data_IF_774467445215
#
_entry.id   IF_774467445215
#
_cell.length_a   1.000
_cell.length_b   1.000
_cell.length_c   1.000
_cell.angle_alpha   90.00
_cell.angle_beta   90.00
_cell.angle_gamma   90.00
#
_symmetry.space_group_name_H-M   'P 1'
#
loop_
_entity.id
_entity.type
_entity.pdbx_description
1 polymer ?
#
# COMPACT_ATOMS: atom_id res chain seq x y z
N UNK A 1 -8.36 27.84 -9.36
CA UNK A 1 -7.18 26.66 -9.39
C UNK A 1 -7.05 25.82 -10.56
N UNK A 2 -6.59 26.03 -12.01
CA UNK A 2 -6.67 25.38 -13.28
C UNK A 2 -4.82 24.74 -12.85
N UNK A 3 -4.75 23.64 -13.21
CA UNK A 3 -3.60 22.67 -13.83
C UNK A 3 -2.91 23.53 -14.97
N UNK A 4 -1.91 23.95 -14.72
CA UNK A 4 -0.79 24.77 -15.97
C UNK A 4 0.10 24.05 -16.28
N UNK A 5 0.86 22.75 -14.92
CA UNK A 5 1.67 22.06 -15.80
C UNK A 5 1.74 20.81 -14.85
N UNK A 6 2.22 19.57 -15.29
CA UNK A 6 2.73 18.46 -14.68
C UNK A 6 4.05 18.23 -14.83
N UNK A 7 4.94 17.86 -13.81
CA UNK A 7 6.35 17.51 -13.35
C UNK A 7 6.58 16.21 -13.30
N UNK A 8 7.57 15.50 -13.65
CA UNK A 8 8.13 14.69 -12.96
C UNK A 8 9.34 15.08 -12.84
N UNK A 9 9.56 13.92 -11.46
CA UNK A 9 11.23 13.65 -11.22
C UNK A 9 11.83 12.79 -10.80
N UNK A 10 12.90 11.92 -10.82
CA UNK A 10 13.11 10.62 -10.20
C UNK A 10 13.95 10.82 -8.88
N UNK A 11 13.15 10.25 -7.54
CA UNK A 11 13.85 10.33 -6.82
C UNK A 11 14.94 8.68 -6.17
N UNK A 12 15.79 9.12 -5.56
CA UNK A 12 16.39 8.01 -4.70
C UNK A 12 16.78 8.15 -3.57
N UNK A 13 16.10 7.03 -2.36
CA UNK A 13 16.62 7.13 -1.12
C UNK A 13 17.47 5.76 -0.73
N UNK A 14 18.22 5.45 -0.11
CA UNK A 14 18.99 4.42 0.37
C UNK A 14 18.27 3.88 1.18
N UNK A 15 18.13 2.38 1.87
CA UNK A 15 17.56 1.86 2.48
C UNK A 15 18.25 1.59 3.75
N UNK A 16 17.55 1.16 4.86
CA UNK A 16 18.30 1.14 6.28
C UNK A 16 18.99 -0.78 5.70
N UNK A 17 18.39 -1.20 5.40
CA UNK A 17 18.68 -2.52 5.15
C UNK A 17 17.70 -3.29 3.87
N UNK A 18 18.70 -4.17 2.89
CA UNK A 18 17.67 -4.52 1.68
C UNK A 18 16.66 -5.17 1.76
N UNK A 19 15.69 -4.86 1.17
CA UNK A 19 14.68 -5.18 1.11
C UNK A 19 14.37 -6.33 0.33
N UNK A 20 13.32 -7.63 0.90
CA UNK A 20 13.86 -8.52 0.53
C UNK A 20 12.43 -9.63 0.58
N UNK A 21 11.90 -10.26 -0.66
CA UNK A 21 10.57 -10.78 -0.51
C UNK A 21 10.48 -12.10 -1.69
N UNK A 22 9.77 -12.82 -1.73
CA UNK A 22 9.59 -13.99 -2.49
C UNK A 22 9.96 -13.58 -3.89
N UNK A 23 9.66 -11.95 -4.66
CA UNK A 23 9.81 -11.61 -5.94
C UNK A 23 10.79 -11.24 -6.20
N UNK A 24 11.90 -10.12 -5.60
CA UNK A 24 12.68 -9.57 -5.58
C UNK A 24 13.75 -8.88 -4.73
N UNK A 25 14.68 -8.30 -4.33
CA UNK A 25 15.43 -7.94 -3.54
C UNK A 25 16.24 -6.16 -4.40
N UNK A 26 15.88 -4.93 -3.16
CA UNK A 26 16.24 -3.87 -3.45
C UNK A 26 16.97 -3.42 -2.34
N UNK A 27 17.62 -2.12 -2.38
CA UNK A 27 18.59 -1.77 -1.62
C UNK A 27 18.37 -0.26 -1.05
N UNK A 28 16.77 0.43 -2.67
CA UNK A 28 16.83 1.66 -2.25
C UNK A 28 15.61 1.70 -2.80
N UNK A 29 14.47 2.63 -2.20
CA UNK A 29 13.36 3.42 -3.23
C UNK A 29 14.26 4.02 -3.96
N UNK A 30 13.47 4.23 -5.24
CA UNK A 30 14.10 4.68 -6.60
C UNK A 30 12.99 4.76 -7.78
N UNK A 31 12.15 6.34 -7.02
CA UNK A 31 10.30 6.36 -7.47
C UNK A 31 10.49 7.43 -8.50
N UNK A 32 9.28 7.79 -8.95
CA UNK A 32 9.17 9.20 -10.00
C UNK A 32 8.10 9.90 -9.04
N UNK A 33 8.59 11.42 -8.77
CA UNK A 33 7.65 12.21 -7.81
C UNK A 33 7.10 12.74 -8.93
N UNK A 34 5.66 13.07 -9.00
CA UNK A 34 4.80 13.79 -9.52
C UNK A 34 4.35 14.97 -8.62
N UNK A 35 4.36 16.44 -10.01
CA UNK A 35 4.10 17.22 -9.08
C UNK A 35 3.03 17.85 -9.87
N UNK A 36 1.55 18.60 -9.79
CA UNK A 36 1.22 19.33 -10.67
C UNK A 36 1.08 20.65 -10.03
N UNK A 37 1.48 21.38 -11.01
CA UNK A 37 1.08 22.96 -10.34
C UNK A 37 0.37 23.48 -11.34
N UNK A 38 -0.41 24.72 -10.43
CA UNK A 38 -1.44 25.34 -10.54
C UNK A 38 -1.38 26.87 -10.99
N UNK A 39 -2.23 27.49 -11.71
CA UNK A 39 -1.85 29.38 -12.15
C UNK A 39 -2.09 29.68 -10.94
N UNK A 40 -2.37 29.40 -9.76
CA UNK A 40 -2.47 30.21 -8.31
C UNK A 40 -0.85 30.00 -7.52
N UNK A 41 -0.50 29.10 -7.85
CA UNK A 41 0.82 28.73 -7.48
C UNK A 41 1.05 27.38 -6.39
N UNK A 42 0.37 26.85 -6.10
CA UNK A 42 0.06 25.83 -5.28
C UNK A 42 0.65 24.57 -6.39
N UNK A 43 0.99 23.76 -5.39
CA UNK A 43 1.81 22.35 -5.92
C UNK A 43 1.02 21.12 -5.13
N UNK A 44 0.21 20.41 -6.24
CA UNK A 44 0.01 18.76 -5.55
C UNK A 44 0.71 17.81 -5.78
N UNK A 45 1.65 17.15 -5.05
CA UNK A 45 2.33 15.79 -4.94
C UNK A 45 1.96 14.73 -4.71
N UNK A 46 2.63 13.63 -5.85
CA UNK A 46 2.08 12.70 -5.64
C UNK A 46 3.32 11.69 -5.94
N UNK A 47 3.35 10.15 -5.89
CA UNK A 47 4.75 9.04 -6.31
C UNK A 47 4.27 7.98 -7.07
N UNK A 48 5.27 7.40 -7.98
CA UNK A 48 4.98 6.52 -8.45
C UNK A 48 5.88 5.62 -8.51
N UNK A 49 6.37 4.12 -7.69
CA UNK A 49 7.07 3.26 -7.50
C UNK A 49 7.30 2.62 -8.84
N UNK A 50 8.42 2.37 -9.93
CA UNK A 50 8.26 1.20 -10.48
C UNK A 50 8.58 -0.18 -10.44
N UNK A 51 7.03 -0.68 -9.83
CA UNK A 51 6.99 -2.19 -9.37
C UNK A 51 6.97 -2.93 -10.40
N UNK A 52 7.97 -3.33 -11.58
CA UNK A 52 7.48 -4.03 -12.60
C UNK A 52 7.22 -5.55 -11.99
N UNK A 53 7.60 -6.40 -11.13
CA UNK A 53 6.76 -7.72 -10.64
C UNK A 53 5.55 -7.54 -10.66
N UNK A 54 5.24 -6.21 -9.97
CA UNK A 54 3.61 -6.70 -9.70
C UNK A 54 2.55 -5.54 -10.25
N UNK A 55 2.77 -4.20 -10.77
CA UNK A 55 2.46 -3.67 -11.29
C UNK A 55 2.40 -3.60 -12.67
N UNK A 56 3.69 -4.23 -12.95
CA UNK A 56 4.24 -3.84 -14.79
C UNK A 56 4.67 -2.79 -15.39
N UNK A 57 4.86 -1.84 -13.88
CA UNK A 57 5.21 -0.37 -14.51
C UNK A 57 6.72 -0.25 -14.30
N UNK A 58 7.30 0.47 -15.35
CA UNK A 58 8.42 0.75 -15.62
C UNK A 58 8.92 2.37 -15.40
N UNK A 59 10.53 2.44 -15.11
CA UNK A 59 10.46 4.60 -14.57
C UNK A 59 9.89 4.63 -16.04
N UNK A 60 10.40 4.02 -17.24
CA UNK A 60 10.42 4.64 -18.64
C UNK A 60 8.46 4.65 -18.70
N UNK A 61 7.71 3.74 -18.62
CA UNK A 61 6.65 3.26 -18.72
C UNK A 61 5.43 5.04 -17.98
N UNK A 62 5.85 4.71 -17.03
CA UNK A 62 5.44 5.88 -15.80
C UNK A 62 6.14 7.33 -16.29
N UNK A 63 7.17 7.69 -16.64
CA UNK A 63 7.46 8.96 -17.13
C UNK A 63 6.87 8.87 -18.55
N UNK A 64 6.46 8.14 -19.52
CA UNK A 64 5.95 8.11 -20.96
C UNK A 64 4.29 8.04 -20.65
N UNK A 65 3.86 7.27 -19.75
CA UNK A 65 2.56 7.71 -19.31
C UNK A 65 1.59 9.38 -19.02
N UNK A 66 2.61 9.92 -18.37
CA UNK A 66 2.69 11.31 -17.94
C UNK A 66 3.01 12.27 -18.75
N UNK A 67 3.86 12.22 -19.15
CA UNK A 67 3.92 13.33 -20.05
C UNK A 67 3.56 12.83 -21.79
N UNK A 68 3.32 12.35 -22.35
CA UNK A 68 2.48 11.56 -23.56
C UNK A 68 1.24 11.77 -23.03
N UNK A 69 0.73 11.43 -22.32
CA UNK A 69 -1.55 11.38 -22.53
C UNK A 69 -1.49 12.02 -20.87
N UNK A 70 -1.37 11.66 -19.76
CA UNK A 70 -1.81 12.37 -18.64
C UNK A 70 -1.91 13.95 -18.28
N UNK A 71 -0.61 14.09 -18.74
CA UNK A 71 -0.01 15.83 -19.03
C UNK A 71 -0.74 16.58 -19.67
N UNK A 72 -1.15 16.04 -21.32
CA UNK A 72 -2.04 17.37 -21.92
C UNK A 72 -3.30 16.63 -22.26
N UNK A 73 -3.36 15.90 -21.61
CA UNK A 73 -5.35 15.62 -21.11
C UNK A 73 -5.78 15.96 -20.06
N UNK A 74 -5.03 16.83 -19.05
CA UNK A 74 -5.35 17.33 -17.63
C UNK A 74 -5.16 19.24 -17.22
N UNK A 75 -4.02 19.38 -18.88
CA UNK A 75 -3.72 20.84 -18.35
C UNK A 75 -5.02 21.27 -18.79
N UNK A 76 -5.31 23.03 -18.09
CA UNK A 76 -6.47 23.95 -17.82
C UNK A 76 -7.58 23.01 -17.11
N UNK A 77 -7.62 21.84 -16.66
CA UNK A 77 -9.00 21.91 -15.81
C UNK A 77 -8.46 22.52 -14.56
N UNK A 78 -9.94 22.77 -13.84
CA UNK A 78 -10.11 23.48 -12.81
C UNK A 78 -9.96 22.19 -11.35
N UNK A 79 -9.58 22.38 -10.62
CA UNK A 79 -9.24 21.50 -9.25
C UNK A 79 -10.37 20.73 -8.89
N UNK A 80 -11.04 22.23 -8.95
CA UNK A 80 -13.06 21.71 -8.34
C UNK A 80 -13.85 21.02 -9.39
N UNK A 81 -13.42 20.52 -9.99
CA UNK A 81 -13.95 19.89 -11.17
C UNK A 81 -13.27 17.78 -11.16
N UNK A 82 -13.08 18.06 -9.75
CA UNK A 82 -12.27 16.35 -9.54
C UNK A 82 -13.04 15.46 -10.33
N UNK A 83 -14.31 15.05 -10.28
CA UNK A 83 -14.85 13.56 -11.27
C UNK A 83 -14.31 13.88 -12.80
N UNK A 84 -14.52 15.32 -13.25
CA UNK A 84 -13.96 15.02 -14.72
C UNK A 84 -12.70 15.32 -14.56
N UNK A 85 -11.84 15.57 -14.15
CA UNK A 85 -10.77 15.43 -13.88
C UNK A 85 -10.11 13.67 -13.46
N UNK A 86 -10.55 12.94 -12.70
CA UNK A 86 -10.39 12.03 -12.24
C UNK A 86 -10.83 10.46 -13.88
N UNK A 87 -12.64 11.11 -13.89
CA UNK A 87 -13.02 10.43 -15.43
C UNK A 87 -11.72 10.81 -16.55
N UNK A 88 -10.92 11.90 -16.75
CA UNK A 88 -10.05 12.04 -18.09
C UNK A 88 -8.96 11.28 -17.35
N UNK A 89 -8.51 11.45 -16.50
CA UNK A 89 -7.07 10.90 -15.60
C UNK A 89 -7.07 9.05 -16.24
N UNK A 90 -8.32 8.54 -15.42
CA UNK A 90 -8.35 6.65 -15.56
C UNK A 90 -9.11 6.53 -17.13
N UNK A 91 -9.21 7.48 -17.84
CA UNK A 91 -9.69 7.16 -19.58
C UNK A 91 -8.71 7.48 -20.60
N UNK A 92 -7.61 8.51 -20.41
CA UNK A 92 -6.56 8.75 -21.04
C UNK A 92 -5.62 7.98 -21.81
N UNK A 93 -5.61 6.83 -20.99
CA UNK A 93 -4.60 5.65 -20.87
C UNK A 93 -5.12 4.56 -20.73
N UNK A 94 -5.00 3.18 -21.15
CA UNK A 94 -5.08 1.72 -20.40
C UNK A 94 -3.98 1.43 -19.48
N UNK A 95 -4.33 0.89 -18.42
CA UNK A 95 -3.12 0.36 -17.17
C UNK A 95 -2.64 1.65 -16.90
N UNK A 96 -1.43 1.37 -16.46
CA UNK A 96 -0.32 2.31 -15.78
C UNK A 96 -0.70 2.84 -14.57
N UNK A 97 -1.19 2.00 -13.88
CA UNK A 97 -1.88 2.30 -12.38
C UNK A 97 -0.95 2.95 -11.42
N UNK A 98 0.77 2.98 -11.46
CA UNK A 98 1.31 3.65 -10.51
C UNK A 98 1.04 5.25 -11.38
N UNK A 99 1.45 5.57 -12.56
CA UNK A 99 1.39 6.87 -13.16
C UNK A 99 -0.22 7.46 -12.79
N UNK A 100 -1.24 6.63 -13.26
CA UNK A 100 -2.22 7.53 -12.68
C UNK A 100 -2.31 7.58 -11.20
N UNK A 101 -2.06 6.59 -9.95
CA UNK A 101 -2.15 7.01 -8.70
C UNK A 101 -1.23 7.95 -8.23
N UNK A 102 0.33 8.34 -9.04
CA UNK A 102 0.42 9.19 -8.79
C UNK A 102 0.04 10.64 -9.07
N UNK A 103 -0.21 11.60 -10.13
CA UNK A 103 -1.08 12.38 -10.52
C UNK A 103 -2.62 11.99 -10.02
N UNK A 104 -3.06 11.05 -9.20
CA UNK A 104 -4.57 11.20 -8.89
C UNK A 104 -3.83 11.79 -7.32
N UNK A 105 -3.06 11.33 -6.55
CA UNK A 105 -2.65 11.86 -4.99
C UNK A 105 -2.55 13.17 -5.68
N UNK A 106 -1.53 13.87 -6.38
CA UNK A 106 -1.52 15.35 -6.42
C UNK A 106 -2.12 15.74 -6.41
N UNK A 107 -3.79 15.32 -7.33
CA UNK A 107 -5.05 16.32 -7.45
C UNK A 107 -5.48 16.27 -6.45
N UNK A 108 -6.01 15.10 -5.48
CA UNK A 108 -6.39 15.32 -4.46
C UNK A 108 -5.77 16.09 -3.28
N UNK A 109 -4.54 15.60 -2.85
CA UNK A 109 -3.42 16.95 -1.91
C UNK A 109 -4.11 18.30 -2.64
N UNK A 110 -4.32 18.95 -4.05
CA UNK A 110 -4.62 20.10 -4.44
C UNK A 110 -5.97 20.03 -3.98
N UNK A 111 -6.91 19.35 -4.47
CA UNK A 111 -8.05 19.58 -3.81
C UNK A 111 -8.24 19.98 -2.29
N UNK A 112 -8.00 19.02 -1.44
CA UNK A 112 -7.92 19.07 -0.17
C UNK A 112 -7.01 20.66 0.54
N UNK A 113 -6.09 21.31 -0.33
CA UNK A 113 -5.41 22.44 -0.09
C UNK A 113 -6.50 23.47 -0.71
N UNK A 114 -7.44 23.50 -1.70
CA UNK A 114 -8.59 24.14 -2.25
C UNK A 114 -9.65 24.14 -0.75
N UNK A 115 -9.42 22.97 -0.26
CA UNK A 115 -10.66 22.91 0.88
C UNK A 115 -10.14 24.01 2.05
N UNK A 116 -8.57 24.08 2.43
CA UNK A 116 -7.86 24.42 3.50
C UNK A 116 -8.40 23.38 4.73
N UNK A 117 -8.36 22.34 4.35
CA UNK A 117 -8.48 20.94 5.17
C UNK A 117 -7.44 20.02 4.76
N UNK A 118 -6.80 18.84 5.85
CA UNK A 118 -6.17 17.92 5.86
C UNK A 118 -7.09 17.45 4.47
N UNK A 119 -6.02 16.22 3.75
CA UNK A 119 -7.09 15.33 3.06
C UNK A 119 -7.81 14.30 3.70
N UNK A 120 -7.31 13.56 4.94
CA UNK A 120 -8.13 12.52 5.91
C UNK A 120 -9.31 13.35 5.87
N UNK A 121 -9.51 14.46 6.59
CA UNK A 121 -11.16 15.29 6.79
C UNK A 121 -11.95 15.38 5.75
N UNK A 122 -11.06 15.82 4.44
CA UNK A 122 -11.99 15.50 2.92
C UNK A 122 -12.65 14.43 2.61
N UNK A 123 -11.28 13.36 3.19
CA UNK A 123 -11.92 11.99 2.52
C UNK A 123 -13.29 11.28 3.56
N UNK A 124 -13.31 12.51 4.74
CA UNK A 124 -14.79 11.79 5.54
C UNK A 124 -14.26 11.64 7.22
N UNK A 125 -12.65 11.25 7.22
CA UNK A 125 -12.24 10.90 8.02
C UNK A 125 -12.38 11.27 9.66
N UNK A 126 -11.90 10.55 10.91
CA UNK A 126 -11.96 11.34 12.05
C UNK A 126 -10.68 10.96 13.04
N UNK A 127 -10.05 9.60 11.74
CA UNK A 127 -8.64 9.32 12.81
C UNK A 127 -7.79 9.84 12.59
N UNK A 128 -7.21 10.62 13.96
CA UNK A 128 -5.78 11.38 13.67
C UNK A 128 -4.40 10.44 14.06
N UNK A 129 -4.73 9.22 14.41
CA UNK A 129 -3.48 8.39 14.47
C UNK A 129 -3.80 6.66 13.64
N UNK A 130 -2.98 6.95 13.21
CA UNK A 130 -3.35 5.17 12.05
C UNK A 130 -1.74 4.27 12.77
N UNK A 131 -2.03 2.83 13.43
CA UNK A 131 -1.09 2.31 13.45
C UNK A 131 -1.17 1.09 12.11
N UNK A 132 0.51 1.43 11.81
CA UNK A 132 0.90 0.33 11.19
C UNK A 132 1.35 -0.89 11.87
N UNK A 133 2.02 -1.80 10.73
CA UNK A 133 2.62 -2.71 10.71
C UNK A 133 4.48 -2.80 10.80
N UNK A 134 5.26 -3.76 10.93
CA UNK A 134 6.86 -3.59 10.55
C UNK A 134 7.08 -4.37 9.75
N UNK A 135 7.23 -5.02 8.58
CA UNK A 135 7.83 -5.59 7.61
C UNK A 135 9.40 -6.29 8.09
N UNK A 136 9.37 -7.95 8.25
CA UNK A 136 10.57 -8.67 8.30
C UNK A 136 10.75 -9.36 7.04
N UNK A 137 11.60 -8.79 6.26
CA UNK A 137 12.13 -9.72 5.06
C UNK A 137 12.15 -10.84 5.48
N UNK A 138 12.50 -11.92 3.96
CA UNK A 138 12.91 -12.80 3.92
C UNK A 138 13.97 -12.97 3.71
N UNK A 139 14.61 -14.05 4.85
CA UNK A 139 16.11 -13.99 4.89
C UNK A 139 16.18 -15.42 5.86
N UNK A 140 17.69 -15.70 6.74
CA UNK A 140 17.76 -17.08 7.26
C UNK A 140 16.96 -16.71 8.75
N UNK A 141 16.40 -18.13 8.92
CA UNK A 141 14.96 -17.54 10.21
C UNK A 141 15.96 -17.28 11.39
N UNK A 142 17.13 -17.36 11.58
CA UNK A 142 18.32 -16.49 12.97
C UNK A 142 18.24 -15.05 12.77
N UNK A 143 18.40 -14.85 11.46
CA UNK A 143 18.56 -13.10 11.06
C UNK A 143 16.76 -12.67 11.04
N UNK A 144 16.00 -13.25 10.76
CA UNK A 144 14.48 -12.91 10.70
C UNK A 144 13.87 -12.76 12.48
N UNK A 145 14.25 -13.55 12.92
CA UNK A 145 14.38 -14.13 14.95
C UNK A 145 14.93 -12.37 15.45
N UNK A 146 16.16 -12.11 14.85
CA UNK A 146 16.90 -10.85 15.74
C UNK A 146 16.10 -9.00 15.34
N UNK A 147 15.79 -9.34 13.57
CA UNK A 147 14.85 -8.43 13.31
C UNK A 147 13.55 -8.33 13.61
N UNK A 148 13.06 -9.50 14.05
CA UNK A 148 11.70 -9.02 14.98
C UNK A 148 11.65 -9.15 16.15
N UNK A 149 12.66 -9.01 17.07
CA UNK A 149 13.27 -9.00 18.22
C UNK A 149 13.54 -7.22 18.20
N UNK A 150 13.96 -6.67 17.21
CA UNK A 150 14.81 -5.37 17.21
C UNK A 150 13.56 -4.75 17.31
N UNK A 151 12.48 -5.33 15.99
CA UNK A 151 11.29 -4.14 15.77
C UNK A 151 9.80 -4.07 17.36
N UNK A 152 10.27 -5.27 17.61
CA UNK A 152 9.49 -5.23 18.76
C UNK A 152 9.95 -4.59 20.26
N UNK A 153 11.27 -4.50 20.68
CA UNK A 153 12.20 -3.35 21.15
C UNK A 153 11.65 -1.53 20.87
N UNK A 154 11.96 -1.77 19.54
CA UNK A 154 11.51 -0.30 19.01
C UNK A 154 9.79 -0.15 19.47
N UNK A 155 9.16 -0.95 19.66
CA UNK A 155 7.82 -0.26 20.04
C UNK A 155 6.88 -0.96 18.97
N UNK A 156 7.02 -1.69 17.66
CA UNK A 156 6.33 -2.47 16.79
C UNK A 156 5.04 -3.52 17.71
N UNK A 157 3.82 -3.58 17.70
CA UNK A 157 3.31 -4.38 18.33
C UNK A 157 2.31 -5.61 16.98
N UNK A 158 3.10 -5.18 16.06
CA UNK A 158 2.46 -6.07 14.43
C UNK A 158 3.59 -5.93 13.55
N UNK A 159 3.62 -7.54 13.48
CA UNK A 159 4.89 -7.66 12.38
C UNK A 159 4.43 -8.59 11.19
N UNK A 160 4.97 -7.96 10.36
CA UNK A 160 4.40 -8.46 8.80
C UNK A 160 5.99 -9.33 8.34
N UNK A 161 5.38 -10.73 8.31
CA UNK A 161 6.62 -11.72 8.13
C UNK A 161 6.41 -12.13 6.49
N UNK A 162 7.52 -11.96 5.63
CA UNK A 162 7.70 -12.39 4.52
C UNK A 162 7.89 -14.08 4.58
N UNK A 163 7.44 -14.84 3.71
CA UNK A 163 7.72 -16.19 3.58
C UNK A 163 7.30 -16.25 1.98
N UNK A 164 7.06 -17.69 1.89
CA UNK A 164 6.61 -18.16 0.35
C UNK A 164 7.73 -18.94 -0.72
N UNK A 165 9.03 -18.86 -0.08
CA UNK A 165 10.28 -19.32 -0.32
C UNK A 165 10.52 -21.00 -0.29
N UNK A 166 10.01 -21.42 1.06
CA UNK A 166 10.46 -23.10 1.27
C UNK A 166 9.71 -23.89 1.86
N UNK A 167 8.24 -23.44 1.52
CA UNK A 167 7.11 -24.35 1.71
C UNK A 167 6.88 -24.68 3.50
N UNK A 168 7.46 -25.81 3.50
CA UNK A 168 7.57 -26.47 5.01
C UNK A 168 8.10 -25.55 6.01
N UNK A 169 9.51 -24.95 5.56
CA UNK A 169 10.47 -24.17 5.96
C UNK A 169 9.50 -22.70 6.84
N UNK A 170 8.78 -22.58 6.53
CA UNK A 170 8.29 -21.02 6.55
C UNK A 170 7.28 -21.56 7.67
N UNK A 171 6.59 -22.64 8.49
CA UNK A 171 5.67 -22.89 9.48
C UNK A 171 7.19 -22.99 10.49
N UNK A 172 8.08 -23.62 10.66
CA UNK A 172 9.29 -23.37 11.10
C UNK A 172 9.73 -21.89 11.56
N UNK A 173 9.97 -21.45 10.48
CA UNK A 173 10.18 -19.92 10.55
C UNK A 173 9.27 -18.74 11.36
N UNK A 174 7.72 -19.03 11.11
CA UNK A 174 7.25 -18.50 12.00
C UNK A 174 7.21 -18.93 13.41
N UNK A 175 7.47 -20.19 13.76
CA UNK A 175 7.63 -20.59 14.89
C UNK A 175 8.58 -20.01 16.17
N UNK A 176 9.68 -20.06 15.26
CA UNK A 176 10.77 -19.42 15.54
C UNK A 176 10.74 -18.45 16.02
N UNK A 177 9.83 -17.46 15.13
CA UNK A 177 9.39 -16.00 15.37
C UNK A 177 8.71 -15.76 16.64
N UNK A 178 7.40 -16.63 16.33
CA UNK A 178 6.51 -16.28 17.77
C UNK A 178 7.42 -16.70 18.81
N UNK A 179 8.16 -17.59 19.08
CA UNK A 179 8.82 -17.91 20.89
C UNK A 179 9.51 -17.13 20.75
N UNK A 180 10.04 -16.20 20.13
CA UNK A 180 11.48 -15.47 20.40
C UNK A 180 10.29 -13.92 20.73
N UNK A 181 9.61 -13.39 20.09
CA UNK A 181 8.50 -12.22 19.90
C UNK A 181 7.27 -11.91 21.13
N UNK A 182 7.07 -13.30 21.70
CA UNK A 182 5.59 -13.69 22.71
C UNK A 182 4.55 -13.95 22.14
N UNK A 183 3.68 -13.86 22.95
CA UNK A 183 2.00 -14.22 22.54
C UNK A 183 1.68 -12.71 22.33
N UNK A 184 1.95 -11.79 22.87
CA UNK A 184 1.44 -10.37 22.78
C UNK A 184 1.35 -9.77 21.30
N UNK A 185 2.53 -10.14 20.32
CA UNK A 185 2.53 -9.42 18.74
C UNK A 185 2.05 -9.70 18.41
N UNK A 186 0.84 -9.10 17.36
CA UNK A 186 0.45 -9.80 16.07
C UNK A 186 1.56 -10.14 15.35
N UNK A 187 1.08 -11.27 14.84
CA UNK A 187 1.95 -11.64 13.28
C UNK A 187 1.08 -11.75 12.30
N UNK A 188 1.03 -11.58 11.23
CA UNK A 188 0.69 -11.36 9.58
C UNK A 188 1.78 -12.03 9.44
N UNK A 189 1.22 -12.48 7.78
CA UNK A 189 2.16 -13.36 7.06
C UNK A 189 1.78 -13.48 5.80
N UNK A 190 3.01 -12.64 4.86
CA UNK A 190 2.58 -12.64 3.56
C UNK A 190 3.61 -13.45 2.78
N UNK A 191 3.02 -14.62 2.30
CA UNK A 191 3.41 -15.53 0.93
C UNK A 191 3.62 -14.71 -0.31
N UNK A 192 3.46 -13.74 -0.53
CA UNK A 192 3.77 -13.24 -1.67
C UNK A 192 3.27 -14.33 -3.17
N UNK A 193 2.30 -14.35 -3.34
CA UNK A 193 1.95 -15.58 -3.97
C UNK A 193 2.76 -16.84 -4.47
N UNK A 194 3.69 -16.97 -3.62
CA UNK A 194 4.66 -18.39 -3.26
C UNK A 194 4.11 -19.70 -3.25
N UNK A 195 3.02 -19.86 -3.02
CA UNK A 195 2.18 -21.21 -2.80
C UNK A 195 1.21 -21.73 -3.78
N UNK A 196 1.30 -23.16 -4.05
CA UNK A 196 -0.23 -23.33 -5.05
C UNK A 196 -1.06 -23.97 -4.21
N UNK A 197 -2.55 -23.85 -4.46
CA UNK A 197 -3.82 -23.96 -3.68
C UNK A 197 -3.42 -24.75 -2.04
N UNK A 198 -3.41 -26.05 -2.86
CA UNK A 198 -3.06 -27.19 -1.61
C UNK A 198 -2.11 -26.77 -0.22
N UNK A 199 -0.82 -26.46 -0.83
CA UNK A 199 0.68 -26.11 -0.31
C UNK A 199 -0.11 -25.04 1.12
N UNK A 200 -0.71 -24.07 0.01
CA UNK A 200 -0.98 -22.63 1.20
C UNK A 200 -1.81 -23.46 2.41
N UNK A 201 -2.72 -24.06 2.42
CA UNK A 201 -3.64 -24.94 3.07
C UNK A 201 -3.17 -26.39 4.24
N UNK A 202 -1.90 -26.75 3.54
CA UNK A 202 -0.77 -27.21 4.00
C UNK A 202 -0.48 -26.63 5.19
N UNK A 203 0.20 -25.77 4.58
CA UNK A 203 0.80 -24.84 5.46
C UNK A 203 0.44 -24.02 6.35
N UNK A 204 -0.79 -23.64 5.97
CA UNK A 204 -1.36 -22.49 6.98
C UNK A 204 -1.99 -23.41 7.75
N UNK A 205 -2.37 -24.72 7.77
CA UNK A 205 -2.99 -25.46 8.42
C UNK A 205 -1.99 -26.19 9.74
N UNK A 206 -0.80 -25.92 9.28
CA UNK A 206 0.34 -26.32 10.31
C UNK A 206 0.76 -25.31 11.11
N UNK A 207 0.32 -23.97 10.79
CA UNK A 207 0.57 -23.14 11.34
C UNK A 207 -0.38 -22.81 12.61
N UNK A 208 -1.78 -22.99 12.25
CA UNK A 208 -2.71 -23.28 13.17
C UNK A 208 -2.90 -24.35 14.03
N UNK A 209 -2.09 -25.64 13.90
CA UNK A 209 -2.31 -26.57 14.61
C UNK A 209 -1.10 -26.50 15.64
N UNK A 210 0.23 -25.63 15.36
CA UNK A 210 1.12 -25.23 16.37
C UNK A 210 0.73 -24.10 17.20
N UNK A 211 -0.48 -23.43 16.98
CA UNK A 211 -1.10 -21.95 17.71
C UNK A 211 -0.43 -21.05 17.35
N UNK A 212 0.26 -20.60 16.25
CA UNK A 212 0.95 -19.70 15.64
C UNK A 212 0.06 -18.50 16.25
N UNK A 213 -1.22 -18.52 16.02
CA UNK A 213 -2.25 -17.26 16.35
C UNK A 213 -1.75 -15.86 15.44
N UNK A 214 -1.23 -16.44 14.33
CA UNK A 214 -1.39 -15.71 12.67
C UNK A 214 -2.63 -14.78 12.43
N UNK A 215 -2.69 -13.63 12.83
CA UNK A 215 -3.59 -12.47 12.51
C UNK A 215 -4.24 -12.76 11.37
N UNK A 216 -3.60 -13.06 10.03
CA UNK A 216 -4.30 -12.82 8.79
C UNK A 216 -2.70 -13.48 7.67
N UNK A 217 -2.83 -14.09 6.59
CA UNK A 217 -2.10 -14.53 5.50
C UNK A 217 -2.66 -13.78 3.95
N UNK A 218 -1.70 -13.20 3.67
CA UNK A 218 -2.17 -11.97 2.73
C UNK A 218 -1.30 -12.76 1.51
N UNK A 219 -2.24 -13.03 0.51
CA UNK A 219 -1.65 -13.70 -1.42
C UNK A 219 -1.09 -14.64 -1.03
N UNK A 220 -1.40 -15.66 -0.48
CA UNK A 220 -0.70 -17.40 -0.37
C UNK A 220 -1.07 -17.65 -2.01
N UNK A 221 -1.88 -17.59 -3.10
CA UNK A 221 -1.84 -18.10 -4.35
C UNK A 221 -0.77 -16.89 -5.44
N UNK A 222 -0.92 -17.33 -6.84
CA UNK A 222 -0.87 -16.61 -7.89
C UNK A 222 -1.78 -15.34 -7.98
N UNK A 223 -1.51 -14.21 -7.85
CA UNK A 223 -2.76 -13.24 -8.24
C UNK A 223 -3.73 -13.98 -9.40
N UNK A 224 -3.85 -14.49 -10.22
CA UNK A 224 -4.79 -14.73 -11.34
C UNK A 224 -5.83 -15.98 -11.35
N UNK A 225 -5.27 -16.77 -9.77
CA UNK A 225 -5.97 -17.70 -9.43
C UNK A 225 -6.66 -17.53 -8.21
N UNK A 226 -7.34 -16.78 -8.52
CA UNK A 226 -8.85 -16.37 -7.87
C UNK A 226 -9.63 -18.05 -7.57
N UNK A 227 -9.89 -19.49 -7.91
CA UNK A 227 -10.14 -20.38 -7.54
C UNK A 227 -9.32 -20.92 -6.20
N UNK A 228 -8.17 -21.02 -6.78
CA UNK A 228 -7.63 -21.33 -5.98
C UNK A 228 -6.98 -20.55 -4.67
N UNK A 229 -7.19 -19.28 -4.75
CA UNK A 229 -7.32 -18.09 -3.60
C UNK A 229 -8.78 -18.46 -2.99
N UNK A 230 -9.78 -18.70 -3.38
CA UNK A 230 -11.13 -19.07 -2.72
C UNK A 230 -11.19 -20.62 -1.91
N UNK A 231 -9.85 -21.59 -2.89
CA UNK A 231 -9.98 -22.63 -2.30
C UNK A 231 -9.14 -23.00 -0.96
N UNK A 232 -8.16 -22.06 -0.79
CA UNK A 232 -7.14 -21.62 0.24
C UNK A 232 -8.53 -20.68 1.42
N UNK A 233 -9.04 -19.97 1.26
CA UNK A 233 -9.93 -18.95 2.30
C UNK A 233 -11.48 -20.29 2.95
N UNK A 234 -11.90 -21.10 1.80
CA UNK A 234 -12.62 -22.04 2.36
C UNK A 234 -12.05 -23.46 3.20
N UNK A 235 -11.09 -23.73 3.46
CA UNK A 235 -10.20 -24.36 4.02
C UNK A 235 -9.45 -24.03 4.88
N UNK A 236 -9.36 -23.17 5.85
CA UNK A 236 -8.27 -22.51 7.34
C UNK A 236 -9.14 -21.72 7.13
N UNK A 237 -8.82 -21.54 8.76
CA UNK A 237 -9.42 -20.61 9.84
C UNK A 237 -8.63 -19.10 9.46
N UNK A 238 -7.54 -19.12 9.65
CA UNK A 238 -7.30 -18.30 9.48
C UNK A 238 -7.13 -17.13 8.59
N UNK A 239 -7.73 -15.86 8.66
CA UNK A 239 -8.40 -14.90 7.64
C UNK A 239 -7.50 -14.70 6.73
N UNK A 240 -7.70 -14.65 4.96
CA UNK A 240 -6.85 -14.47 4.15
C UNK A 240 -7.60 -13.10 3.44
N UNK A 241 -6.89 -12.62 3.04
CA UNK A 241 -5.93 -11.26 2.69
C UNK A 241 -5.57 -10.77 0.84
N UNK A 242 -6.54 -10.62 0.23
CA UNK A 242 -6.01 -10.26 -1.04
C UNK A 242 -5.35 -9.14 -1.94
N UNK A 243 -3.79 -9.54 -2.09
CA UNK A 243 -3.25 -8.32 -2.36
C UNK A 243 -2.99 -8.54 -3.75
N UNK A 244 -2.50 -8.58 -4.40
CA UNK A 244 -2.28 -8.98 -5.31
C UNK A 244 -3.20 -9.77 -6.86
N UNK A 245 -4.47 -9.89 -6.47
CA UNK A 245 -5.55 -10.24 -7.04
C UNK A 245 -6.46 -9.14 -6.76
N UNK A 246 -6.27 -8.08 -6.22
CA UNK A 246 -7.03 -6.95 -6.23
C UNK A 246 -6.39 -5.87 -6.97
N UNK A 247 -6.75 -5.48 -8.36
CA UNK A 247 -6.30 -3.77 -9.13
C UNK A 247 -7.21 -3.09 -9.51
N UNK A 248 -8.83 -3.35 -9.37
CA UNK A 248 -9.86 -2.50 -10.02
C UNK A 248 -11.36 -3.16 -8.92
N UNK A 249 -11.62 -2.04 -8.71
CA UNK A 249 -13.08 -2.42 -8.32
C UNK A 249 -13.86 -3.66 -8.89
N UNK A 250 -14.00 -4.12 -10.24
CA UNK A 250 -14.38 -5.12 -10.77
C UNK A 250 -13.26 -6.60 -10.10
N UNK A 251 -12.19 -6.17 -9.81
CA UNK A 251 -11.39 -7.84 -8.98
C UNK A 251 -12.33 -7.38 -7.36
N UNK A 252 -12.65 -6.27 -6.76
CA UNK A 252 -12.77 -6.20 -5.67
C UNK A 252 -14.40 -7.23 -5.70
N UNK A 253 -15.38 -6.45 -7.01
CA UNK A 253 -16.65 -6.83 -6.48
C UNK A 253 -16.55 -8.67 -7.15
N UNK A 254 -15.29 -8.99 -8.01
CA UNK A 254 -15.67 -11.08 -7.99
C UNK A 254 -15.10 -11.24 -6.72
N UNK A 255 -14.04 -10.45 -6.30
CA UNK A 255 -13.72 -10.92 -4.54
C UNK A 255 -14.68 -11.36 -3.59
N UNK A 256 -15.11 -10.74 -3.54
CA UNK A 256 -16.24 -10.60 -2.49
C UNK A 256 -17.79 -11.19 -2.67
N UNK A 257 -18.18 -11.01 -4.12
CA UNK A 257 -19.13 -12.14 -4.49
C UNK A 257 -18.83 -13.59 -4.41
N UNK A 258 -17.65 -13.79 -4.90
CA UNK A 258 -17.37 -15.67 -4.43
C UNK A 258 -16.44 -15.71 -3.23
N UNK A 259 -16.61 -15.10 -2.14
CA UNK A 259 -16.28 -15.09 -0.88
C UNK A 259 -14.87 -15.60 -1.33
N UNK A 260 -14.04 -15.36 -1.97
CA UNK A 260 -12.83 -16.07 -2.17
C UNK A 260 -11.47 -14.95 -1.40
N UNK A 261 -11.33 -13.94 -0.61
CA UNK A 261 -10.66 -13.73 0.37
C UNK A 261 -11.93 -13.20 1.07
N UNK A 262 -11.34 -12.78 2.74
CA UNK A 262 -11.84 -12.61 3.81
C UNK A 262 -10.99 -10.54 3.87
N UNK A 263 -10.70 -10.36 3.54
CA UNK A 263 -10.03 -9.40 3.57
C UNK A 263 -9.22 -8.64 2.08
N UNK A 264 -9.24 -7.36 1.79
CA UNK A 264 -8.76 -6.89 0.86
C UNK A 264 -7.69 -5.48 0.96
N UNK A 265 -6.75 -6.18 0.69
CA UNK A 265 -5.24 -5.02 0.55
C UNK A 265 -5.39 -3.86 -0.54
N UNK A 266 -5.77 -2.74 0.09
CA UNK A 266 -5.78 -1.84 -0.90
C UNK A 266 -4.76 -1.06 -1.25
N UNK A 267 -3.93 -0.81 -2.09
CA UNK A 267 -2.58 0.28 -2.19
C UNK A 267 -2.86 0.90 -3.49
N UNK A 268 -2.61 2.05 -3.27
CA UNK A 268 -3.08 3.21 -4.41
C UNK A 268 -2.39 2.54 -5.58
N UNK A 269 -0.81 2.08 -6.12
CA UNK A 269 -0.71 1.69 -7.13
C UNK A 269 -0.93 0.71 -7.74
N UNK A 270 -1.95 -0.03 -7.11
CA UNK A 270 -2.79 -1.34 -7.46
C UNK A 270 -3.73 -0.57 -8.55
N UNK A 271 -4.87 0.42 -7.32
CA UNK A 271 -6.00 0.77 -7.98
C UNK A 271 -5.88 1.99 -8.88
N UNK A 272 -4.80 2.49 -8.85
CA UNK A 272 -4.68 4.01 -10.01
C UNK A 272 -4.70 4.52 -9.16
N UNK A 273 -5.14 5.22 -7.68
CA UNK A 273 -4.95 6.60 -6.75
C UNK A 273 -6.09 6.26 -6.13
N UNK A 274 -6.12 7.33 -4.98
CA UNK A 274 -7.48 7.46 -4.32
C UNK A 274 -9.06 7.02 -4.72
N UNK A 275 -8.99 7.51 -5.99
CA UNK A 275 -10.34 7.58 -6.51
C UNK A 275 -10.85 6.58 -6.57
N UNK A 276 -10.13 5.44 -7.16
CA UNK A 276 -10.72 4.11 -7.33
C UNK A 276 -10.48 3.09 -6.31
N UNK A 277 -9.57 3.58 -5.41
CA UNK A 277 -9.78 2.97 -3.64
C UNK A 277 -10.96 3.27 -3.27
N UNK A 278 -11.24 4.13 -3.33
CA UNK A 278 -12.87 4.91 -2.16
C UNK A 278 -13.92 3.96 -2.69
N UNK A 279 -13.80 4.13 -4.46
CA UNK A 279 -15.13 3.03 -4.90
C UNK A 279 -14.88 1.78 -4.30
N UNK A 280 -13.75 0.71 -4.16
CA UNK A 280 -13.38 -0.22 -3.33
C UNK A 280 -13.57 -0.06 -1.82
N UNK A 281 -13.14 0.76 -0.94
CA UNK A 281 -13.85 1.25 -0.18
C UNK A 281 -15.53 1.32 0.16
N UNK A 282 -16.35 1.67 -0.69
CA UNK A 282 -17.75 1.87 -0.65
C UNK A 282 -18.18 0.38 -0.94
N UNK A 283 -17.25 -0.12 -1.96
CA UNK A 283 -18.35 -1.63 -2.09
C UNK A 283 -17.98 -2.60 -0.91
N UNK A 284 -16.30 -2.80 -0.13
CA UNK A 284 -16.68 -3.44 0.79
C UNK A 284 -17.12 -2.69 2.41
N UNK A 285 -17.68 -1.95 1.96
CA UNK A 285 -18.57 -1.26 3.01
C UNK A 285 -19.92 -2.12 2.93
N UNK A 286 -20.26 -1.52 1.82
CA UNK A 286 -21.73 -2.42 1.56
C UNK A 286 -21.83 -4.09 2.03
N UNK A 287 -20.20 -4.96 1.93
CA UNK A 287 -20.78 -6.29 2.09
C UNK A 287 -20.07 -6.72 3.13
N UNK A 288 -19.82 -5.38 4.18
CA UNK A 288 -18.69 -6.10 5.63
C UNK A 288 -17.42 -6.41 5.39
N UNK A 289 -16.73 -6.02 4.30
CA UNK A 289 -15.51 -7.12 4.13
C UNK A 289 -14.40 -6.14 4.17
N UNK A 290 -13.66 -5.89 5.08
CA UNK A 290 -12.50 -5.43 5.94
C UNK A 290 -11.59 -5.00 4.62
N UNK A 291 -10.77 -4.07 4.87
CA UNK A 291 -10.05 -3.42 4.13
C UNK A 291 -8.35 -3.09 5.44
N UNK A 292 -7.45 -3.25 4.37
CA UNK A 292 -6.18 -2.99 4.76
C UNK A 292 -5.19 -1.88 3.59
N UNK A 293 -4.88 -0.75 4.24
CA UNK A 293 -4.50 0.43 3.66
C UNK A 293 -2.88 -0.79 2.82
N UNK A 294 -2.03 -0.56 2.38
CA UNK A 294 -0.68 -1.21 2.06
C UNK A 294 0.03 -0.10 0.90
N UNK A 295 1.15 -0.31 1.19
CA UNK A 295 1.79 0.29 -0.03
C UNK A 295 2.88 -0.61 -0.41
N UNK A 296 3.93 0.31 -1.35
CA UNK A 296 5.02 -0.67 -2.12
C UNK A 296 5.99 -0.61 -1.90
N UNK A 297 7.29 -0.41 -1.71
CA UNK A 297 8.53 0.00 -1.51
C UNK A 297 8.33 1.44 -1.84
N UNK A 298 7.74 2.36 -0.95
CA UNK A 298 7.65 3.66 -1.24
C UNK A 298 8.67 4.67 -0.36
N UNK A 299 8.24 6.31 -0.64
CA UNK A 299 8.58 7.08 0.07
C UNK A 299 7.39 7.99 0.64
N UNK A 300 7.92 8.64 1.69
CA UNK A 300 6.78 9.40 2.54
C UNK A 300 6.10 10.68 1.66
N UNK A 301 5.95 10.83 0.63
CA UNK A 301 4.64 11.30 -0.30
C UNK A 301 3.52 10.18 -0.62
N UNK A 302 3.49 8.94 -1.27
CA UNK A 302 2.77 8.22 -1.90
C UNK A 302 2.16 7.11 -0.15
N UNK A 303 2.68 7.12 0.48
CA UNK A 303 2.50 6.36 2.30
C UNK A 303 1.44 7.77 3.14
N UNK A 304 2.13 9.20 2.83
CA UNK A 304 1.18 9.61 3.43
C UNK A 304 -0.41 9.88 2.57
N UNK A 305 0.03 10.10 1.24
CA UNK A 305 -1.60 9.80 0.74
C UNK A 305 -2.80 8.40 1.22
N UNK A 306 -1.47 7.37 1.39
CA UNK A 306 -2.55 5.82 1.74
C UNK A 306 -2.89 6.15 3.47
N UNK A 307 -2.00 6.91 4.18
CA UNK A 307 -2.64 7.06 5.67
C UNK A 307 -3.49 8.08 5.96
N UNK A 308 -3.65 9.19 5.05
CA UNK A 308 -5.00 9.49 4.52
C UNK A 308 -5.92 9.59 4.35
N UNK A 309 -6.03 8.49 3.11
CA UNK A 309 -7.13 7.55 2.75
C UNK A 309 -6.79 5.83 4.07
N UNK A 310 -6.48 5.89 4.84
CA UNK A 310 -6.74 4.78 5.81
C UNK A 310 -6.78 5.61 6.92
N UNK A 311 -7.14 7.14 7.46
CA UNK A 311 -7.80 7.84 8.03
C UNK A 311 -8.88 8.29 7.96
N UNK A 312 -9.02 8.24 7.07
CA UNK A 312 -10.32 9.13 6.19
C UNK A 312 -11.64 8.18 6.01
N UNK A 313 -11.22 6.32 6.22
CA UNK A 313 -12.38 5.80 6.01
C UNK A 313 -12.16 4.45 6.95
N UNK A 314 -13.27 4.18 7.61
CA UNK A 314 -13.77 3.41 8.78
C UNK A 314 -13.18 1.69 8.19
N UNK A 315 -13.33 1.42 6.78
CA UNK A 315 -13.33 0.48 6.63
C UNK A 315 -12.12 0.09 6.36
N UNK A 316 -11.47 0.71 6.59
CA UNK A 316 -9.83 0.82 6.49
C UNK A 316 -9.29 0.30 8.09
N UNK A 317 -9.54 -0.84 8.44
CA UNK A 317 -9.38 -1.53 9.91
C UNK A 317 -7.58 -1.71 10.17
N UNK A 318 -7.01 -1.69 8.77
CA UNK A 318 -5.20 -2.36 9.15
C UNK A 318 -4.42 -1.37 8.19
N UNK A 319 -2.95 -1.25 8.53
CA UNK A 319 -2.56 -0.86 7.36
C UNK A 319 -1.03 -1.61 7.57
N UNK A 320 -0.37 -1.68 6.19
CA UNK A 320 1.11 -2.53 6.11
C UNK A 320 1.67 -1.05 5.34
N UNK A 321 1.97 0.12 6.09
CA UNK A 321 2.25 1.81 5.83
C UNK A 321 3.45 2.05 6.24
N UNK A 322 4.40 1.05 6.25
CA UNK A 322 5.94 0.88 7.20
C UNK A 322 7.29 1.60 6.13
N UNK A 323 6.92 1.86 4.83
CA UNK A 323 8.05 2.10 4.09
C UNK A 323 8.73 3.46 4.26
N UNK A 324 8.49 4.82 5.22
CA UNK A 324 9.25 5.78 5.64
C UNK A 324 10.09 5.17 6.20
N UNK A 325 9.65 4.17 7.30
CA UNK A 325 10.64 3.67 8.74
C UNK A 325 11.85 2.95 8.09
N UNK A 326 12.04 2.36 6.32
CA UNK A 326 12.90 1.60 6.00
C UNK A 326 13.59 2.28 5.65
N UNK A 327 13.33 3.76 4.95
CA UNK A 327 14.41 4.73 4.62
C UNK A 327 15.39 5.30 5.36
N UNK A 328 16.87 5.24 4.86
CA UNK A 328 18.17 5.86 5.37
C UNK A 328 17.73 7.61 5.81
N UNK A 329 16.89 8.23 5.18
CA UNK A 329 16.22 9.45 5.44
C UNK A 329 15.00 9.77 4.46
N UNK A 330 14.81 11.09 5.68
CA UNK A 330 13.61 11.59 4.79
C UNK A 330 13.68 13.06 4.25
N UNK A 331 13.58 12.88 2.77
CA UNK A 331 13.93 14.49 2.47
C UNK A 331 12.84 15.25 2.49
N UNK A 332 11.48 14.67 2.74
CA UNK A 332 10.80 15.85 2.68
C UNK A 332 10.11 16.73 3.96
N UNK A 333 9.42 17.86 3.95
CA UNK A 333 9.46 18.52 5.46
C UNK A 333 7.80 18.42 5.47
N UNK A 334 6.92 18.23 6.43
CA UNK A 334 5.64 18.20 6.91
C UNK A 334 4.81 16.91 7.10
N UNK A 335 3.86 16.74 6.45
CA UNK A 335 3.69 15.67 6.11
C UNK A 335 2.46 14.53 7.62
N UNK A 336 2.80 13.50 7.74
CA UNK A 336 2.16 12.61 8.36
C UNK A 336 3.49 12.42 9.57
N UNK A 337 3.49 12.38 10.63
CA UNK A 337 4.63 12.03 11.72
C UNK A 337 4.49 10.57 11.46
N UNK A 338 6.09 9.68 11.54
CA UNK A 338 5.89 8.40 11.78
C UNK A 338 6.48 8.14 12.82
N UNK A 339 6.38 7.58 13.77
CA UNK A 339 6.62 7.58 15.35
C UNK A 339 6.45 5.72 15.57
N UNK A 340 7.46 5.21 15.31
CA UNK A 340 7.30 3.59 15.43
C UNK A 340 6.39 2.93 14.51
N UNK A 341 5.58 2.53 14.80
CA UNK A 341 4.02 2.03 14.97
C UNK A 341 3.13 3.30 14.36
N UNK A 342 3.44 4.24 14.86
CA UNK A 342 2.08 5.06 14.74
C UNK A 342 1.80 6.03 13.88
N UNK A 343 1.06 6.58 13.03
CA UNK A 343 1.72 7.69 12.53
C UNK A 343 0.60 8.03 12.22
N UNK A 344 0.85 10.01 12.88
CA UNK A 344 0.54 10.73 13.58
C UNK A 344 -0.36 11.77 12.31
N UNK A 345 -0.98 11.90 12.30
CA UNK A 345 -2.01 12.88 11.03
C UNK A 345 -1.50 14.10 11.61
N UNK A 346 -1.57 15.02 10.22
CA UNK A 346 -1.20 16.76 10.61
C UNK A 346 -2.36 16.79 10.18
N UNK A 347 -2.72 18.63 10.66
CA UNK A 347 -3.90 19.43 10.55
C UNK A 347 -3.40 20.02 9.59
N UNK A 348 -2.28 20.00 8.67
CA UNK A 348 -1.87 21.29 7.40
C UNK A 348 -2.98 20.15 5.75
N UNK A 349 -3.56 21.48 5.57
CA UNK A 349 -4.34 20.87 4.43
C UNK A 349 -3.59 20.44 3.08
N UNK A 350 -4.18 19.34 2.37
CA UNK A 350 -3.83 18.69 1.63
C UNK A 350 -2.83 17.31 2.34
N UNK A 351 -2.61 17.11 1.81
CA UNK A 351 -1.19 15.58 2.58
C UNK A 351 -0.63 16.26 3.55
N UNK A 352 0.13 17.68 3.17
CA UNK A 352 0.79 18.61 4.23
C UNK A 352 2.22 18.34 4.07
N UNK A 353 2.43 17.78 2.81
CA UNK A 353 3.98 17.44 2.94
C UNK A 353 4.34 18.57 1.40
N UNK A 354 6.12 19.27 1.62
CA UNK A 354 6.10 19.99 0.64
C UNK A 354 7.64 19.62 0.33
N UNK A 355 8.22 19.58 -0.75
CA UNK A 355 9.75 18.77 -1.29
C UNK A 355 10.29 20.28 -2.26
N UNK A 356 11.14 20.70 -1.33
CA UNK A 356 12.05 21.82 -1.87
C UNK A 356 13.42 20.85 -2.17
N UNK A 357 13.79 21.32 -3.73
CA UNK A 357 15.20 20.82 -3.57
C UNK A 357 16.24 21.83 -4.02
#
# INVERSE_FOLDING_TARGET
MKIIDIKTENIKIPLVTPFKTALRTTDCVDDIIVRVITDTGEVGYGEAPPTAVITGDTKMSILGAVEDFIRPSLIGYDIENLDGIMKKLHSCIKKNTSAKAAVDMAVYDLFAQKCGMPLYKVLGGGRSVITTDLTISVNPVDVMVEDAKKAVSEGFTTLKIKVGKDGRGDVERMKAIRDAVGPDVLLRVDANQGWGAKQAVSIISAMEAECLDIELVEQPTVADDFEGLKYVTDHVRTPILADESVFSVRDAIELIKNRAADLINIKLMKTGGIHEALKICGIAETYGVECMAGCMLESKIAVSAAAHLAAGRSIITKADLDGPALCKYDPYTGGPEFLGEKIIMNENAGIGITYEK
#
